data_IF_266022370442
#
_entry.id   IF_266022370442
#
_cell.length_a   1.000
_cell.length_b   1.000
_cell.length_c   1.000
_cell.angle_alpha   90.00
_cell.angle_beta   90.00
_cell.angle_gamma   90.00
#
_symmetry.space_group_name_H-M   'P 1'
#
loop_
_entity.id
_entity.type
_entity.pdbx_description
1 polymer ?
#
# COMPACT_ATOMS: atom_id res chain seq x y z
N UNK A 1 34.93 -12.84 -11.81
CA UNK A 1 33.35 -12.83 -12.17
C UNK A 1 32.48 -12.55 -11.24
N UNK A 2 32.79 -13.70 -10.45
CA UNK A 2 31.96 -13.18 -8.71
C UNK A 2 31.61 -12.42 -8.29
N UNK A 3 32.84 -11.44 -7.65
CA UNK A 3 32.90 -10.09 -8.02
C UNK A 3 32.29 -8.71 -8.22
N UNK A 4 32.23 -9.14 -9.36
CA UNK A 4 31.23 -8.09 -10.49
C UNK A 4 30.23 -7.87 -10.48
N UNK A 5 29.47 -9.30 -10.38
CA UNK A 5 27.94 -9.79 -9.98
C UNK A 5 27.49 -9.05 -8.82
N UNK A 6 28.53 -9.81 -7.74
CA UNK A 6 28.10 -9.37 -6.57
C UNK A 6 27.67 -7.70 -6.19
N UNK A 7 28.51 -7.06 -6.72
CA UNK A 7 28.76 -5.55 -6.84
C UNK A 7 27.68 -4.99 -7.56
N UNK A 8 27.20 -5.48 -8.94
CA UNK A 8 26.30 -5.01 -9.54
C UNK A 8 24.80 -5.34 -8.92
N UNK A 9 24.55 -6.72 -8.30
CA UNK A 9 23.57 -7.10 -7.66
C UNK A 9 23.15 -6.22 -6.72
N UNK A 10 24.52 -5.88 -5.80
CA UNK A 10 24.06 -4.71 -4.42
C UNK A 10 23.80 -3.46 -4.77
N UNK A 11 24.62 -2.90 -6.47
CA UNK A 11 24.23 -1.70 -6.70
C UNK A 11 22.79 -1.93 -7.13
N UNK A 12 22.02 -2.65 -8.01
CA UNK A 12 20.85 -2.77 -8.49
C UNK A 12 19.97 -2.86 -7.56
N UNK A 13 20.60 -3.61 -6.01
CA UNK A 13 19.46 -3.37 -4.75
C UNK A 13 19.65 -2.36 -3.86
N UNK A 14 20.29 -1.84 -4.32
CA UNK A 14 20.86 -0.31 -3.28
C UNK A 14 20.27 0.81 -4.07
N UNK A 15 20.13 0.85 -5.48
CA UNK A 15 19.66 2.16 -6.33
C UNK A 15 17.57 2.13 -6.06
N UNK A 16 17.51 1.01 -5.64
CA UNK A 16 15.50 1.48 -5.42
C UNK A 16 15.34 1.99 -4.00
N UNK A 17 16.30 1.17 -3.23
CA UNK A 17 15.98 1.82 -1.99
C UNK A 17 16.53 2.98 -1.90
N UNK A 18 17.59 3.66 -2.21
CA UNK A 18 18.44 4.70 -2.43
C UNK A 18 17.13 5.63 -3.15
N UNK A 19 16.81 5.94 -3.89
CA UNK A 19 15.59 6.06 -4.42
C UNK A 19 13.88 6.51 -3.66
N UNK A 20 13.43 5.71 -2.84
CA UNK A 20 12.59 5.37 -2.05
C UNK A 20 12.95 6.11 -1.11
N UNK A 21 13.80 5.84 0.07
CA UNK A 21 14.83 6.97 0.94
C UNK A 21 14.37 8.99 0.56
N UNK A 22 15.00 9.07 -0.76
CA UNK A 22 15.32 10.47 -1.07
C UNK A 22 14.20 10.83 -2.00
N UNK A 23 13.40 9.97 -2.31
CA UNK A 23 12.45 10.94 -3.23
C UNK A 23 11.11 9.94 -3.96
N UNK A 24 10.39 9.18 -2.94
CA UNK A 24 10.00 7.70 -2.87
C UNK A 24 8.49 9.03 -3.03
N UNK A 25 8.28 9.48 -1.91
CA UNK A 25 6.62 10.91 -2.09
C UNK A 25 6.46 11.54 -3.63
N UNK A 26 8.08 11.93 -4.01
CA UNK A 26 7.87 12.54 -5.62
C UNK A 26 7.77 11.57 -6.81
N UNK A 27 7.38 10.39 -6.42
CA UNK A 27 7.90 9.55 -7.97
C UNK A 27 6.42 8.89 -8.03
N UNK A 28 5.53 9.83 -9.12
CA UNK A 28 4.09 9.18 -8.68
C UNK A 28 3.86 8.50 -10.06
N UNK A 29 2.83 7.93 -10.64
CA UNK A 29 2.36 6.58 -11.66
C UNK A 29 2.73 7.19 -12.83
N UNK A 30 2.88 8.23 -13.45
CA UNK A 30 3.35 8.59 -15.21
C UNK A 30 4.82 8.86 -14.74
N UNK A 31 5.98 8.57 -14.06
CA UNK A 31 7.32 8.86 -13.71
C UNK A 31 7.93 7.64 -14.81
N UNK A 32 8.74 8.00 -15.29
CA UNK A 32 9.86 6.01 -15.89
C UNK A 32 10.04 6.00 -14.45
N UNK A 33 10.45 6.35 -13.18
CA UNK A 33 11.09 5.96 -12.40
C UNK A 33 10.48 4.76 -11.55
N UNK A 34 8.71 4.97 -11.41
CA UNK A 34 7.74 4.48 -11.07
C UNK A 34 8.11 2.87 -11.03
N UNK A 35 8.48 1.87 -11.72
CA UNK A 35 8.84 1.09 -11.39
C UNK A 35 10.07 0.53 -10.65
N UNK A 36 11.07 1.58 -10.40
CA UNK A 36 11.93 1.09 -9.71
C UNK A 36 11.60 1.39 -8.32
N UNK A 37 10.85 2.23 -8.19
CA UNK A 37 9.83 2.63 -7.02
C UNK A 37 9.73 1.86 -6.51
N UNK A 38 8.54 0.91 -7.08
CA UNK A 38 7.96 -0.41 -6.75
C UNK A 38 8.34 -1.25 -6.63
N UNK A 39 9.88 -1.62 -6.89
CA UNK A 39 10.65 -2.72 -6.71
C UNK A 39 11.31 -2.35 -5.58
N UNK A 40 12.32 -0.93 -5.25
CA UNK A 40 12.70 -0.70 -3.74
C UNK A 40 11.19 -0.76 -2.83
N UNK A 41 10.08 -0.95 -2.70
CA UNK A 41 9.04 -1.03 -1.66
C UNK A 41 8.74 -2.29 -1.78
N UNK A 42 9.02 -3.62 -2.54
CA UNK A 42 8.96 -4.77 -2.52
C UNK A 42 10.86 -5.06 -1.65
N UNK A 43 11.86 -4.79 -2.36
CA UNK A 43 12.57 -4.80 -0.86
C UNK A 43 12.59 -4.74 0.49
N UNK A 44 12.09 -3.50 0.41
CA UNK A 44 11.80 -3.41 1.34
C UNK A 44 10.76 -3.60 2.35
N UNK A 45 10.31 -3.85 1.80
CA UNK A 45 9.18 -5.00 2.53
C UNK A 45 9.72 -6.14 2.86
N UNK A 46 10.32 -7.05 1.95
CA UNK A 46 11.10 -8.21 2.52
C UNK A 46 12.52 -7.63 3.31
N UNK A 47 13.24 -6.97 3.32
CA UNK A 47 14.21 -6.38 4.71
C UNK A 47 13.30 -6.35 6.01
N UNK A 48 12.17 -5.48 6.13
CA UNK A 48 11.49 -5.36 7.36
C UNK A 48 10.64 -6.08 7.87
N UNK A 49 10.03 -7.48 7.22
CA UNK A 49 9.89 -8.80 7.32
C UNK A 49 10.93 -9.70 7.67
N UNK A 50 12.20 -9.65 7.26
CA UNK A 50 13.27 -10.18 8.31
C UNK A 50 13.86 -9.66 9.60
N UNK A 51 13.88 -8.53 9.55
CA UNK A 51 14.20 -7.65 10.65
C UNK A 51 13.58 -7.63 11.44
N UNK A 52 12.10 -6.94 11.41
CA UNK A 52 11.16 -6.66 12.32
C UNK A 52 9.79 -7.40 12.85
N UNK A 53 9.93 -8.86 11.96
CA UNK A 53 8.92 -9.88 11.76
C UNK A 53 7.66 -9.56 11.13
N UNK A 54 6.76 -10.05 11.72
CA UNK A 54 5.34 -9.91 11.27
C UNK A 54 4.62 -8.79 11.19
N UNK A 55 5.11 -7.82 12.63
CA UNK A 55 4.40 -6.81 12.80
C UNK A 55 4.81 -5.73 12.24
N UNK A 56 6.21 -5.53 11.84
CA UNK A 56 6.94 -4.58 11.51
C UNK A 56 6.57 -4.33 10.07
N UNK A 57 6.36 -5.82 9.55
CA UNK A 57 6.27 -5.87 8.00
C UNK A 57 4.49 -5.45 7.55
N UNK A 58 3.58 -5.88 8.53
CA UNK A 58 2.55 -5.23 8.43
C UNK A 58 1.84 -4.04 8.73
N UNK A 59 2.61 -3.16 9.71
CA UNK A 59 3.01 -1.91 9.71
C UNK A 59 3.23 -0.64 8.50
N UNK A 60 4.59 -1.35 7.99
CA UNK A 60 5.03 -1.25 6.33
C UNK A 60 3.93 -1.28 5.40
N UNK A 61 3.10 -2.41 5.20
CA UNK A 61 2.03 -2.83 4.55
C UNK A 61 1.06 -1.62 4.47
N UNK A 62 0.36 -1.09 5.83
CA UNK A 62 -0.50 -0.04 5.72
C UNK A 62 -0.55 1.31 5.82
N UNK A 63 1.13 1.74 5.09
CA UNK A 63 1.52 2.88 5.23
C UNK A 63 2.07 2.67 3.46
N UNK A 64 2.62 2.01 2.65
CA UNK A 64 2.22 1.61 1.69
C UNK A 64 1.39 1.76 0.56
N UNK A 65 0.00 1.24 1.53
CA UNK A 65 -1.58 1.34 1.38
C UNK A 65 -1.85 2.64 1.26
N UNK A 66 -1.42 3.51 2.64
CA UNK A 66 -1.79 5.24 2.21
C UNK A 66 -1.06 5.91 0.58
N UNK A 67 0.05 5.58 0.57
CA UNK A 67 0.80 6.38 -1.15
C UNK A 67 0.40 5.82 -1.39
N UNK A 68 -0.15 4.44 -2.00
CA UNK A 68 -1.46 4.11 -3.23
C UNK A 68 -2.63 5.08 -3.03
N UNK A 69 -3.34 5.35 -1.81
CA UNK A 69 -4.24 6.05 -1.99
C UNK A 69 -4.09 7.19 -2.46
N UNK A 70 -2.89 7.96 -2.36
CA UNK A 70 -2.45 9.60 -2.82
C UNK A 70 -2.04 9.23 -4.37
N UNK A 71 -1.47 8.06 -4.56
CA UNK A 71 -0.86 7.41 -6.41
C UNK A 71 -2.79 8.17 -6.82
N UNK A 72 -3.84 7.49 -5.89
CA UNK A 72 -5.25 7.19 -6.81
C UNK A 72 -5.46 8.57 -7.01
N UNK A 73 -5.70 9.32 -5.88
CA UNK A 73 -5.95 10.95 -5.91
C UNK A 73 -5.15 11.71 -7.09
N UNK A 74 -4.16 11.36 -7.35
CA UNK A 74 -3.36 11.76 -8.40
C UNK A 74 -4.09 11.58 -9.67
N UNK A 75 -3.91 10.13 -10.00
CA UNK A 75 -4.72 9.51 -11.39
C UNK A 75 -5.93 10.31 -11.40
N UNK A 76 -6.59 10.67 -10.58
CA UNK A 76 -7.80 10.82 -10.89
C UNK A 76 -8.21 12.31 -11.31
N UNK A 77 -7.41 13.05 -10.47
CA UNK A 77 -7.23 14.53 -11.09
C UNK A 77 -6.99 14.54 -12.01
N UNK A 78 -5.88 13.68 -12.62
CA UNK A 78 -5.60 13.91 -14.00
C UNK A 78 -5.98 12.94 -15.32
N UNK A 79 -7.13 12.89 -15.02
CA UNK A 79 -7.89 11.62 -15.65
C UNK A 79 -7.03 10.52 -16.21
N UNK A 80 -6.56 9.42 -15.24
CA UNK A 80 -5.78 8.53 -15.76
C UNK A 80 -6.44 6.94 -14.99
N UNK A 81 -7.35 6.87 -14.75
CA UNK A 81 -8.38 5.91 -14.78
C UNK A 81 -8.03 4.76 -14.43
N UNK A 82 -7.23 3.64 -15.14
CA UNK A 82 -6.81 2.60 -15.20
C UNK A 82 -5.14 2.31 -14.59
N UNK A 83 -4.72 3.92 -14.08
CA UNK A 83 -4.04 3.56 -13.28
C UNK A 83 -4.22 4.12 -11.77
N UNK A 84 -5.24 4.50 -11.55
CA UNK A 84 -6.20 5.05 -10.47
C UNK A 84 -6.40 3.46 -10.29
N UNK A 85 -7.18 2.48 -10.92
CA UNK A 85 -7.40 1.41 -10.36
C UNK A 85 -6.75 -0.20 -10.39
N UNK A 86 -5.36 0.88 -11.03
CA UNK A 86 -4.32 -0.34 -10.67
C UNK A 86 -4.00 0.01 -9.11
N UNK A 87 -3.88 1.14 -9.29
CA UNK A 87 -3.00 1.14 -7.53
C UNK A 87 -4.23 1.12 -6.44
N UNK A 88 -5.56 1.34 -6.92
CA UNK A 88 -6.57 0.75 -5.98
C UNK A 88 -6.35 -0.83 -5.66
N UNK A 89 -6.10 -1.26 -6.84
CA UNK A 89 -5.64 -2.96 -6.59
C UNK A 89 -4.30 -3.30 -5.55
N UNK A 90 -3.10 -2.83 -6.36
CA UNK A 90 -2.40 -2.81 -4.68
C UNK A 90 -2.51 -2.30 -3.82
N UNK A 91 -3.38 -1.48 -3.73
CA UNK A 91 -4.27 -1.01 -2.08
C UNK A 91 -4.49 -2.10 -1.56
N UNK A 92 -5.52 -2.81 -2.34
CA UNK A 92 -6.57 -4.08 -1.58
C UNK A 92 -5.33 -5.45 -1.57
N UNK A 93 -4.12 -5.20 -2.15
CA UNK A 93 -3.37 -6.51 -1.87
C UNK A 93 -2.63 -5.84 -0.32
N UNK A 94 -1.79 -4.70 -0.17
CA UNK A 94 -1.62 -4.74 0.83
C UNK A 94 -2.37 -4.41 2.43
N UNK A 95 -3.84 -4.12 2.17
CA UNK A 95 -4.97 -4.27 3.08
C UNK A 95 -5.05 -6.25 3.56
N UNK A 96 -5.11 -6.66 1.89
CA UNK A 96 -5.27 -7.91 2.55
C UNK A 96 -4.34 -9.00 3.44
N UNK A 97 -2.99 -8.60 2.57
CA UNK A 97 -1.73 -8.80 3.43
C UNK A 97 -1.91 -8.75 4.95
N UNK A 98 -1.78 -7.75 5.35
CA UNK A 98 -1.98 -6.90 6.64
C UNK A 98 -3.16 -7.65 7.22
N UNK A 99 -4.14 -7.53 7.05
CA UNK A 99 -5.18 -8.19 7.46
C UNK A 99 -5.05 -10.15 7.67
N UNK A 100 -4.26 -10.99 7.20
CA UNK A 100 -4.12 -12.08 6.92
C UNK A 100 -2.88 -12.10 8.00
N UNK A 101 -1.57 -11.17 8.49
CA UNK A 101 -0.67 -10.84 9.35
C UNK A 101 -1.79 -11.35 10.69
N UNK A 102 -2.40 -9.82 10.95
CA UNK A 102 -3.09 -9.85 11.88
C UNK A 102 -3.87 -11.25 12.49
N UNK A 103 -4.93 -11.74 11.35
CA UNK A 103 -5.48 -13.36 11.54
C UNK A 103 -4.44 -14.20 12.14
N UNK A 104 -3.08 -14.33 11.48
CA UNK A 104 -1.94 -15.51 11.57
C UNK A 104 -1.47 -15.23 13.08
N UNK A 105 -1.84 -13.82 13.59
CA UNK A 105 -1.33 -13.58 14.92
C UNK A 105 -2.14 -13.63 16.16
N UNK A 106 -3.51 -13.62 15.70
CA UNK A 106 -4.70 -13.19 16.36
C UNK A 106 -4.66 -11.86 17.19
N UNK A 107 -4.33 -10.72 16.47
CA UNK A 107 -3.70 -9.64 17.07
C UNK A 107 -5.14 -8.32 16.49
N UNK A 108 -5.64 -8.25 18.11
CA UNK A 108 -6.81 -7.23 17.90
C UNK A 108 -6.33 -5.84 17.02
N UNK A 109 -4.86 -5.60 17.68
CA UNK A 109 -4.36 -4.11 17.47
C UNK A 109 -3.88 -4.01 16.32
N UNK A 110 -3.62 -4.93 15.51
CA UNK A 110 -3.38 -4.76 14.29
C UNK A 110 -4.56 -4.76 13.25
N UNK A 111 -5.61 -5.50 13.15
CA UNK A 111 -6.54 -5.32 12.64
C UNK A 111 -7.53 -4.29 12.89
N UNK A 112 -7.17 -3.60 14.29
CA UNK A 112 -7.98 -2.54 14.67
C UNK A 112 -7.19 -1.20 13.32
N UNK A 113 -5.62 -1.10 13.52
CA UNK A 113 -5.08 -0.01 12.90
C UNK A 113 -5.20 -0.35 11.40
N UNK A 114 -5.17 -1.28 11.01
CA UNK A 114 -5.93 -2.10 9.41
C UNK A 114 -7.68 -1.18 8.65
N UNK A 115 -8.23 -1.55 9.60
CA UNK A 115 -9.57 -0.94 9.59
C UNK A 115 -9.66 1.15 9.90
N UNK A 116 -8.90 1.61 10.85
CA UNK A 116 -9.06 2.52 11.21
C UNK A 116 -8.10 3.41 9.82
N UNK A 117 -6.94 2.83 9.25
CA UNK A 117 -6.55 3.11 8.12
C UNK A 117 -7.38 2.93 6.88
N UNK A 118 -8.18 2.47 6.57
CA UNK A 118 -8.96 2.04 5.33
C UNK A 118 -9.92 3.02 5.43
N UNK A 119 -10.55 3.41 7.09
CA UNK A 119 -11.59 4.78 7.31
C UNK A 119 -10.72 6.09 6.99
N UNK A 120 -9.18 6.20 7.15
CA UNK A 120 -9.10 7.34 6.64
C UNK A 120 -8.51 7.50 5.28
N UNK A 121 -8.47 6.49 4.87
CA UNK A 121 -8.40 6.90 3.20
C UNK A 121 -9.53 6.93 2.12
N UNK A 122 -10.77 6.04 3.12
CA UNK A 122 -11.94 6.63 2.41
C UNK A 122 -12.73 7.89 2.71
N UNK A 123 -12.10 8.43 3.58
CA UNK A 123 -12.57 10.17 3.95
C UNK A 123 -11.53 10.86 2.91
N UNK A 124 -10.23 10.38 2.67
CA UNK A 124 -9.01 11.04 1.32
C UNK A 124 -9.70 11.14 0.29
N UNK A 125 -10.36 9.56 -0.32
CA UNK A 125 -10.82 9.56 -1.87
C UNK A 125 -12.19 10.51 -1.52
N UNK A 126 -13.01 10.61 -0.31
CA UNK A 126 -14.47 11.41 -0.37
C UNK A 126 -14.01 12.52 -0.57
N UNK A 127 -12.79 13.25 -0.24
CA UNK A 127 -12.28 14.28 -0.39
C UNK A 127 -12.18 15.07 -1.77
N UNK A 128 -12.37 14.31 -2.74
CA UNK A 128 -12.15 14.73 -4.33
C UNK A 128 -13.20 14.35 -4.59
N UNK A 129 -14.48 14.58 -4.24
CA UNK A 129 -15.80 14.89 -4.23
C UNK A 129 -16.11 16.13 -4.77
N UNK A 130 -16.45 16.15 -6.52
CA UNK A 130 -16.15 17.45 -7.10
C UNK A 130 -15.08 18.11 -7.45
N UNK A 131 -14.42 17.32 -7.63
CA UNK A 131 -12.70 17.91 -7.98
C UNK A 131 -12.26 16.91 -8.83
N UNK A 132 -13.10 15.75 -9.43
CA UNK A 132 -12.86 14.25 -10.06
C UNK A 132 -13.93 14.50 -10.71
N UNK A 133 -14.33 13.03 -11.91
CA UNK A 133 -15.68 12.57 -12.31
C UNK A 133 -16.11 11.88 -11.35
N UNK A 134 -17.03 12.28 -11.17
CA UNK A 134 -18.44 11.66 -9.90
C UNK A 134 -18.31 9.85 -10.23
N UNK A 135 -18.30 9.43 -11.68
CA UNK A 135 -18.39 7.70 -11.66
C UNK A 135 -16.78 7.37 -11.60
N UNK A 136 -15.58 7.75 -11.89
CA UNK A 136 -14.68 7.57 -11.37
C UNK A 136 -14.34 6.96 -10.05
N UNK A 137 -14.68 8.36 -9.30
CA UNK A 137 -14.46 8.50 -7.77
C UNK A 137 -15.36 6.99 -6.80
N UNK A 138 -16.75 6.77 -7.55
CA UNK A 138 -17.61 5.94 -7.51
C UNK A 138 -16.46 4.60 -6.92
N UNK A 139 -16.35 3.85 -8.62
CA UNK A 139 -15.09 3.06 -8.86
C UNK A 139 -14.04 2.43 -7.56
N UNK A 140 -13.41 3.96 -7.70
CA UNK A 140 -12.42 3.60 -6.25
C UNK A 140 -13.21 3.28 -4.92
N UNK A 141 -13.65 3.94 -4.84
CA UNK A 141 -14.49 3.85 -3.12
C UNK A 141 -15.26 2.91 -3.31
N UNK A 142 -16.02 2.05 -3.92
CA UNK A 142 -16.45 0.55 -3.97
C UNK A 142 -15.50 -0.19 -3.39
N UNK A 143 -14.36 -0.23 -3.98
CA UNK A 143 -12.95 -0.65 -3.70
C UNK A 143 -12.91 -1.00 -2.54
N UNK A 144 -12.61 0.63 -1.72
CA UNK A 144 -12.37 1.09 -0.38
C UNK A 144 -13.42 0.74 0.49
N UNK A 145 -14.20 0.76 0.39
CA UNK A 145 -15.91 -0.19 1.16
C UNK A 145 -15.62 -1.37 1.28
N UNK A 146 -15.77 -2.12 0.32
CA UNK A 146 -15.20 -3.32 0.52
C UNK A 146 -13.85 -3.75 1.48
N UNK A 147 -12.65 -3.40 1.20
CA UNK A 147 -11.75 -3.48 2.02
C UNK A 147 -12.18 -3.01 2.98
N UNK A 148 -12.62 -1.91 3.24
CA UNK A 148 -13.41 -1.35 5.42
C UNK A 148 -13.99 -2.80 5.83
N UNK A 149 -14.84 -3.19 4.80
CA UNK A 149 -15.93 -4.16 5.56
C UNK A 149 -15.45 -4.52 5.71
N UNK A 150 -14.17 -6.00 4.96
CA UNK A 150 -12.95 -6.94 4.78
C UNK A 150 -12.62 -6.89 6.56
N UNK A 151 -12.04 -5.63 6.34
CA UNK A 151 -11.30 -5.23 8.05
C UNK A 151 -11.77 -5.17 9.05
N UNK A 152 -12.97 -4.99 9.08
CA UNK A 152 -14.28 -4.80 10.30
C UNK A 152 -14.72 -6.82 10.72
N UNK A 153 -14.70 -7.39 9.56
CA UNK A 153 -15.00 -8.49 9.61
C UNK A 153 -13.93 -9.24 10.28
N UNK A 154 -13.01 -9.05 9.76
CA UNK A 154 -11.55 -9.52 10.23
C UNK A 154 -11.21 -9.28 12.07
N UNK A 155 -11.13 -7.94 11.90
CA UNK A 155 -11.73 -7.34 14.14
C UNK A 155 -12.03 -8.02 14.38
N UNK A 156 -13.95 -7.95 14.18
CA UNK A 156 -14.57 -8.88 14.89
C UNK A 156 -14.38 -10.38 15.20
N UNK A 157 -13.71 -11.11 14.07
CA UNK A 157 -13.35 -12.31 14.63
C UNK A 157 -12.16 -12.54 15.13
N UNK A 158 -11.10 -11.97 15.03
CA UNK A 158 -10.44 -11.73 16.07
C UNK A 158 -10.91 -11.57 17.50
N UNK A 159 -11.53 -10.40 18.03
CA UNK A 159 -12.46 -10.24 19.00
C UNK A 159 -12.93 -11.05 19.75
N UNK A 160 -13.50 -12.09 19.16
CA UNK A 160 -14.57 -13.52 19.09
C UNK A 160 -13.45 -14.58 19.81
N UNK A 161 -12.55 -14.47 19.48
CA UNK A 161 -11.28 -15.88 19.58
C UNK A 161 -10.51 -15.42 20.93
N UNK A 162 -10.51 -14.36 21.06
CA UNK A 162 -9.54 -13.54 22.57
C UNK A 162 -10.27 -13.66 23.65
#
# INVERSE_FOLDING_TARGET
MLGALALVLLIVSGVPIALDVVAGDMIMPDSRLYLVEKFGEMEKLAIIGVLMGDSGRGREMVRLAEERVEEVAYCLQNGMLDKAMKSMWEWGKLINMSLSLALKSNCSYCALRVYNATNRHIQILKGLSGTVPAEDLERVLNVAYRGRDIAYAVLTRIGKTS
#
